data_IF_012474797814
#
_entry.id   IF_012474797814
#
_cell.length_a   1.000
_cell.length_b   1.000
_cell.length_c   1.000
_cell.angle_alpha   90.00
_cell.angle_beta   90.00
_cell.angle_gamma   90.00
#
_symmetry.space_group_name_H-M   'P 1'
#
loop_
_entity.id
_entity.type
_entity.pdbx_description
1 polymer ?
#
# COMPACT_ATOMS: atom_id res chain seq x y z
N UNK A 1 36.51 5.83 -50.26
CA UNK A 1 36.28 5.10 -49.60
C UNK A 1 36.86 3.74 -50.21
N UNK A 2 38.12 3.56 -48.87
CA UNK A 2 38.49 2.16 -49.21
C UNK A 2 37.86 0.74 -48.76
N UNK A 3 38.12 -0.22 -49.48
CA UNK A 3 37.00 -1.33 -48.87
C UNK A 3 37.29 -1.98 -47.78
N UNK A 4 38.50 -1.36 -47.19
CA UNK A 4 39.02 -1.77 -45.91
C UNK A 4 38.02 -0.89 -44.78
N UNK A 5 38.15 0.35 -45.00
CA UNK A 5 37.23 1.48 -44.25
C UNK A 5 35.52 1.42 -44.39
N UNK A 6 35.26 0.35 -45.44
CA UNK A 6 33.52 0.20 -45.83
C UNK A 6 33.80 -0.90 -44.34
N UNK A 7 34.39 -2.00 -44.26
CA UNK A 7 34.48 -3.35 -43.44
C UNK A 7 35.02 -2.34 -42.01
N UNK A 8 35.45 -1.62 -41.54
CA UNK A 8 35.99 -1.15 -40.65
C UNK A 8 34.47 -0.36 -39.69
N UNK A 9 34.21 0.42 -40.63
CA UNK A 9 32.84 0.98 -40.36
C UNK A 9 31.17 0.00 -40.40
N UNK A 10 31.44 -1.06 -40.58
CA UNK A 10 30.35 -1.98 -40.51
C UNK A 10 30.52 -2.69 -39.21
N UNK A 11 31.56 -2.80 -38.66
CA UNK A 11 32.51 -3.72 -37.54
C UNK A 11 32.21 -3.26 -36.21
N UNK A 12 32.42 -1.40 -36.30
CA UNK A 12 31.85 -0.60 -35.31
C UNK A 12 30.33 -0.70 -34.84
N UNK A 13 29.61 -0.43 -35.92
CA UNK A 13 28.53 -0.52 -36.19
C UNK A 13 27.56 -1.88 -35.44
N UNK A 14 28.27 -3.21 -35.89
CA UNK A 14 27.79 -4.18 -35.39
C UNK A 14 28.41 -5.29 -34.40
N UNK A 15 29.78 -4.47 -33.81
CA UNK A 15 30.25 -5.13 -32.36
C UNK A 15 29.08 -5.02 -31.04
N UNK A 16 28.41 -3.51 -31.28
CA UNK A 16 27.86 -3.70 -30.10
C UNK A 16 26.59 -4.54 -29.78
N UNK A 17 26.04 -4.51 -31.15
CA UNK A 17 24.42 -5.31 -31.42
C UNK A 17 24.81 -6.59 -31.05
N UNK A 18 26.02 -7.19 -31.91
CA UNK A 18 26.76 -8.48 -31.41
C UNK A 18 26.97 -8.64 -30.21
N UNK A 19 28.04 -7.76 -29.39
CA UNK A 19 27.99 -8.28 -27.91
C UNK A 19 27.16 -8.20 -27.01
N UNK A 20 26.00 -7.38 -27.19
CA UNK A 20 24.95 -7.65 -26.52
C UNK A 20 23.84 -8.64 -26.77
N UNK A 21 24.13 -9.36 -27.98
CA UNK A 21 23.05 -10.49 -28.26
C UNK A 21 24.35 -11.77 -27.89
N UNK A 22 25.72 -11.78 -27.84
CA UNK A 22 26.75 -13.09 -27.27
C UNK A 22 26.03 -13.12 -25.94
N UNK A 23 26.12 -11.60 -25.04
CA UNK A 23 26.14 -11.69 -23.68
C UNK A 23 24.19 -12.27 -22.94
N UNK A 24 23.47 -11.64 -24.17
CA UNK A 24 22.25 -12.20 -23.75
C UNK A 24 21.85 -14.06 -23.97
N UNK A 25 22.38 -14.09 -25.00
CA UNK A 25 22.98 -15.72 -25.51
C UNK A 25 23.58 -16.67 -24.06
N UNK A 26 24.48 -16.13 -23.97
CA UNK A 26 25.54 -16.43 -22.79
C UNK A 26 25.25 -16.43 -21.14
N UNK A 27 24.42 -15.44 -20.92
CA UNK A 27 23.69 -15.27 -19.45
C UNK A 27 21.93 -15.09 -19.62
N UNK A 28 21.62 -15.70 -20.35
CA UNK A 28 19.69 -16.00 -20.25
C UNK A 28 19.71 -17.19 -19.27
N UNK A 29 20.62 -17.91 -19.22
CA UNK A 29 20.28 -19.18 -17.84
C UNK A 29 20.59 -18.92 -16.58
N UNK A 30 21.57 -17.93 -16.69
CA UNK A 30 21.67 -17.48 -15.20
C UNK A 30 21.09 -16.66 -14.80
N UNK A 31 20.52 -15.63 -15.47
CA UNK A 31 19.82 -14.55 -15.40
C UNK A 31 18.19 -15.06 -15.10
N UNK A 32 17.63 -15.85 -15.94
CA UNK A 32 16.46 -16.57 -15.89
C UNK A 32 16.00 -17.35 -14.29
N UNK A 33 17.26 -18.02 -14.01
CA UNK A 33 17.54 -18.75 -12.65
C UNK A 33 17.41 -17.42 -11.57
N UNK A 34 18.19 -16.76 -11.65
CA UNK A 34 18.51 -15.50 -10.58
C UNK A 34 17.01 -14.92 -9.97
N UNK A 35 15.91 -14.38 -11.27
CA UNK A 35 15.07 -13.67 -11.23
C UNK A 35 13.45 -14.13 -10.22
N UNK A 36 13.31 -15.40 -10.03
CA UNK A 36 12.85 -15.94 -8.99
C UNK A 36 13.34 -15.89 -7.69
N UNK A 37 14.63 -15.70 -7.31
CA UNK A 37 15.07 -15.70 -6.18
C UNK A 37 15.03 -14.12 -5.43
N UNK A 38 15.58 -13.18 -6.87
CA UNK A 38 15.54 -11.67 -6.33
C UNK A 38 13.80 -11.13 -5.98
N UNK A 39 12.66 -11.80 -6.70
CA UNK A 39 11.45 -11.63 -6.78
C UNK A 39 10.84 -12.20 -5.17
N UNK A 40 11.53 -13.31 -5.18
CA UNK A 40 11.39 -13.94 -3.91
C UNK A 40 11.49 -13.01 -2.83
N UNK A 41 13.28 -12.61 -2.33
CA UNK A 41 13.59 -11.88 -1.72
C UNK A 41 12.47 -10.64 -1.35
N UNK A 42 12.60 -9.93 -2.48
CA UNK A 42 11.87 -8.59 -2.42
C UNK A 42 9.98 -8.51 -1.89
N UNK A 43 9.22 -9.91 -2.19
CA UNK A 43 8.45 -10.38 -1.86
C UNK A 43 8.55 -10.80 -0.18
N UNK A 44 9.46 -11.15 0.33
CA UNK A 44 9.59 -11.56 2.13
C UNK A 44 9.89 -10.33 2.53
N UNK A 45 10.84 -9.39 1.78
CA UNK A 45 11.14 -7.69 2.36
C UNK A 45 10.14 -7.14 2.48
N UNK A 46 8.78 -6.93 1.44
CA UNK A 46 7.79 -6.03 1.73
C UNK A 46 6.37 -6.83 2.77
N UNK A 47 7.15 -8.07 2.57
CA UNK A 47 5.56 -8.63 4.13
C UNK A 47 6.28 -8.38 5.58
N UNK A 48 7.51 -8.20 5.54
CA UNK A 48 8.77 -8.15 6.77
C UNK A 48 8.00 -6.27 6.90
N UNK A 49 8.08 -5.49 5.94
CA UNK A 49 7.96 -4.31 5.74
C UNK A 49 6.07 -3.63 6.42
N UNK A 50 5.53 -4.93 5.77
CA UNK A 50 3.49 -4.76 6.41
C UNK A 50 3.89 -5.00 7.91
N UNK A 51 3.98 -5.99 8.24
CA UNK A 51 4.11 -6.46 9.69
C UNK A 51 4.83 -5.11 10.52
N UNK A 52 6.23 -4.74 10.35
CA UNK A 52 6.83 -3.48 10.82
C UNK A 52 5.84 -2.45 10.78
N UNK A 53 5.56 -2.23 9.92
CA UNK A 53 4.15 -0.73 9.32
C UNK A 53 3.18 -0.81 10.58
N UNK A 54 2.56 -1.88 10.60
CA UNK A 54 1.34 -2.16 11.37
C UNK A 54 1.72 -1.80 13.16
N UNK A 55 3.35 -2.24 13.05
CA UNK A 55 3.64 -2.46 14.81
C UNK A 55 4.24 -1.14 15.58
N UNK A 56 4.52 -0.08 14.14
CA UNK A 56 4.41 1.23 14.15
C UNK A 56 3.33 1.92 14.46
N UNK A 57 2.67 1.44 13.68
CA UNK A 57 0.85 2.43 14.09
C UNK A 57 0.23 2.04 15.23
N UNK A 58 0.08 0.82 15.72
CA UNK A 58 -0.21 0.41 16.84
C UNK A 58 0.61 1.05 18.11
N UNK A 59 2.15 1.24 18.24
CA UNK A 59 2.56 2.32 18.74
C UNK A 59 2.16 3.35 19.30
N UNK A 60 1.72 4.02 18.05
CA UNK A 60 1.09 6.07 18.08
C UNK A 60 -0.07 5.70 18.47
N UNK A 61 -1.07 4.56 18.24
CA UNK A 61 -2.39 4.81 18.68
C UNK A 61 -2.49 4.10 19.89
N UNK A 62 -1.49 3.45 20.58
CA UNK A 62 -1.28 3.49 22.13
C UNK A 62 -0.70 4.88 22.82
N UNK A 63 -1.43 5.42 23.27
CA UNK A 63 -0.84 6.82 24.46
C UNK A 63 -0.84 5.84 25.62
N UNK A 64 0.79 6.13 26.32
CA UNK A 64 1.28 5.32 27.35
C UNK A 64 0.28 5.34 28.35
N UNK A 65 -1.05 4.67 28.67
CA UNK A 65 -2.09 4.84 29.66
C UNK A 65 -1.69 3.33 30.17
N UNK A 66 -1.15 2.83 31.28
CA UNK A 66 -0.87 1.60 31.89
C UNK A 66 -2.35 1.90 32.31
N UNK A 67 -3.20 0.41 32.16
CA UNK A 67 -4.43 0.55 32.96
C UNK A 67 -6.09 0.71 32.41
N UNK A 68 -6.43 0.77 31.16
CA UNK A 68 -7.25 0.72 30.81
C UNK A 68 -7.55 -0.15 29.73
N UNK A 69 -8.10 -1.34 29.58
CA UNK A 69 -8.74 -2.87 29.27
C UNK A 69 -9.70 -2.01 28.27
N UNK A 70 -10.45 -1.26 27.61
CA UNK A 70 -11.85 -1.09 26.90
C UNK A 70 -11.94 -2.32 26.39
N UNK A 71 -12.37 -3.24 27.17
CA UNK A 71 -13.30 -4.02 26.43
C UNK A 71 -15.03 -3.55 25.93
N UNK A 72 -14.63 -3.29 24.99
CA UNK A 72 -15.36 -2.33 24.26
C UNK A 72 -15.85 -3.87 23.43
N UNK A 73 -17.36 -4.08 23.46
CA UNK A 73 -17.87 -5.44 22.68
C UNK A 73 -17.47 -5.05 21.42
N UNK A 74 -16.97 -6.11 19.93
CA UNK A 74 -16.47 -6.06 19.30
C UNK A 74 -16.94 -5.45 18.45
N UNK A 75 -17.66 -4.08 17.66
CA UNK A 75 -17.80 -3.95 16.75
C UNK A 75 -18.23 -4.69 15.60
N UNK A 76 -19.26 -4.66 15.56
CA UNK A 76 -20.32 -5.78 14.13
C UNK A 76 -19.62 -5.67 12.74
N UNK A 77 -18.97 -4.31 12.73
CA UNK A 77 -18.18 -4.37 11.46
C UNK A 77 -16.64 -4.74 11.46
N UNK A 78 -16.19 -4.71 12.50
CA UNK A 78 -14.67 -5.63 12.82
C UNK A 78 -14.91 -7.41 13.34
N UNK A 79 -15.88 -7.40 13.82
CA UNK A 79 -16.62 -9.27 13.35
C UNK A 79 -17.17 -9.59 12.10
N UNK A 80 -17.34 -9.00 10.95
CA UNK A 80 -17.29 -8.95 9.95
C UNK A 80 -15.91 -9.13 8.91
N UNK A 81 -15.29 -7.93 8.86
CA UNK A 81 -13.83 -8.06 8.24
C UNK A 81 -12.93 -9.22 8.73
N UNK A 82 -13.11 -9.69 10.28
CA UNK A 82 -12.55 -10.81 10.29
C UNK A 82 -12.49 -12.27 10.01
N UNK A 83 -14.41 -12.32 9.82
CA UNK A 83 -14.58 -13.17 8.92
C UNK A 83 -14.15 -13.28 7.76
N UNK A 84 -14.00 -11.97 7.09
CA UNK A 84 -13.60 -11.76 5.59
C UNK A 84 -12.05 -12.16 5.54
N UNK A 85 -11.10 -11.78 6.73
CA UNK A 85 -9.72 -12.07 7.05
C UNK A 85 -9.38 -13.72 7.17
N UNK A 86 -10.28 -14.38 7.16
CA UNK A 86 -10.02 -15.62 7.48
C UNK A 86 -10.52 -16.26 5.76
N UNK A 87 -10.92 -15.99 5.05
CA UNK A 87 -11.08 -16.30 3.51
C UNK A 87 -10.21 -15.94 3.19
N UNK A 88 -9.58 -14.54 3.12
CA UNK A 88 -8.93 -13.62 2.48
C UNK A 88 -8.56 -12.59 2.84
N UNK A 89 -7.17 -12.70 3.52
CA UNK A 89 -6.80 -11.16 4.53
C UNK A 89 -6.55 -10.27 3.72
N UNK A 90 -6.02 -10.29 2.09
CA UNK A 90 -6.29 -9.22 0.90
C UNK A 90 -7.79 -8.39 1.00
N UNK A 91 -8.98 -9.35 1.16
CA UNK A 91 -9.50 -8.86 1.12
C UNK A 91 -10.83 -8.24 2.22
N UNK A 92 -9.87 -8.49 3.22
CA UNK A 92 -10.18 -7.48 4.35
C UNK A 92 -9.60 -6.27 4.97
N UNK A 93 -8.18 -5.94 4.11
CA UNK A 93 -7.82 -5.12 3.81
C UNK A 93 -8.49 -4.19 3.07
N UNK A 94 -8.67 -4.72 2.32
CA UNK A 94 -9.18 -3.95 1.37
C UNK A 94 -10.36 -3.18 1.51
N UNK A 95 -11.44 -4.54 1.88
CA UNK A 95 -12.63 -3.70 2.56
C UNK A 95 -12.46 -3.08 3.70
N UNK A 96 -11.97 -2.53 4.57
CA UNK A 96 -11.86 -1.78 6.14
C UNK A 96 -10.85 -0.76 5.48
N UNK A 97 -10.32 -0.69 4.31
CA UNK A 97 -9.55 0.60 3.44
C UNK A 97 -11.14 1.13 2.60
N UNK A 98 -11.69 0.71 1.99
CA UNK A 98 -13.22 1.23 1.50
C UNK A 98 -14.01 1.84 2.56
N UNK A 99 -13.99 1.46 3.48
CA UNK A 99 -14.59 2.43 4.71
C UNK A 99 -14.27 3.17 5.45
N UNK A 100 -12.73 3.26 5.69
CA UNK A 100 -12.15 4.80 5.53
C UNK A 100 -12.02 5.79 3.89
N UNK A 101 -12.48 5.54 3.44
CA UNK A 101 -12.53 5.97 1.91
C UNK A 101 -14.07 6.80 2.08
N UNK A 102 -14.77 6.11 2.61
CA UNK A 102 -15.99 6.30 2.31
C UNK A 102 -16.03 7.21 3.70
N UNK A 103 -15.75 7.17 4.58
CA UNK A 103 -16.20 8.04 5.98
C UNK A 103 -15.13 9.07 5.64
N UNK A 104 -14.08 9.14 5.07
CA UNK A 104 -12.90 10.46 4.73
C UNK A 104 -14.15 10.99 3.65
N UNK A 105 -14.86 10.52 2.51
CA UNK A 105 -15.57 11.68 2.02
C UNK A 105 -16.77 12.03 1.91
N UNK A 106 -17.10 11.62 3.07
CA UNK A 106 -18.25 12.23 3.83
C UNK A 106 -17.50 13.49 4.88
N UNK A 107 -16.79 13.03 5.96
CA UNK A 107 -16.30 14.08 6.24
C UNK A 107 -15.33 15.76 5.51
N UNK A 108 -15.33 15.15 4.42
CA UNK A 108 -14.57 16.17 3.36
C UNK A 108 -16.14 17.25 2.95
N UNK A 109 -16.92 16.19 2.52
CA UNK A 109 -18.21 16.83 2.06
C UNK A 109 -18.98 17.75 2.86
N UNK A 110 -18.98 17.25 4.63
CA UNK A 110 -19.29 18.26 5.94
C UNK A 110 -18.07 19.28 6.00
N UNK A 111 -16.66 19.36 5.30
CA UNK A 111 -15.83 19.93 6.15
C UNK A 111 -15.56 21.37 5.38
N UNK A 112 -15.93 21.08 3.39
CA UNK A 112 -15.91 21.81 2.73
C UNK A 112 -17.30 22.08 1.37
N UNK A 113 -18.05 22.42 2.25
CA UNK A 113 -19.48 22.57 1.87
C UNK A 113 -19.51 23.44 0.88
N UNK A 114 -18.79 24.47 0.04
CA UNK A 114 -18.61 25.72 -0.80
C UNK A 114 -17.73 24.80 -1.91
N UNK A 115 -17.29 23.46 -2.06
CA UNK A 115 -16.35 22.92 -3.03
C UNK A 115 -17.45 22.25 -3.76
N UNK A 116 -17.86 22.46 -5.28
CA UNK A 116 -18.79 21.53 -5.53
C UNK A 116 -18.41 20.26 -5.48
N UNK A 117 -19.83 19.34 -5.47
CA UNK A 117 -19.77 17.93 -5.15
C UNK A 117 -19.30 16.98 -6.52
N UNK A 118 -18.75 17.95 -7.68
CA UNK A 118 -18.19 16.98 -8.62
C UNK A 118 -16.71 16.96 -8.62
N UNK A 119 -16.09 18.35 -7.80
CA UNK A 119 -14.76 18.62 -7.71
C UNK A 119 -14.11 17.59 -6.59
N UNK A 120 -14.90 17.14 -5.78
CA UNK A 120 -14.67 16.08 -4.66
C UNK A 120 -14.61 14.53 -5.25
N UNK A 121 -15.26 14.19 -7.17
CA UNK A 121 -15.50 13.22 -7.37
C UNK A 121 -14.20 12.15 -7.77
N UNK A 122 -12.88 12.31 -7.10
CA UNK A 122 -11.88 11.74 -7.11
C UNK A 122 -11.30 10.93 -6.04
N UNK A 123 -11.08 9.32 -5.90
CA UNK A 123 -11.15 8.59 -4.92
C UNK A 123 -9.88 9.30 -3.72
N UNK A 124 -9.24 10.15 -4.06
CA UNK A 124 -7.99 10.78 -3.57
C UNK A 124 -8.04 11.93 -3.22
N UNK A 125 -8.89 12.85 -3.56
CA UNK A 125 -9.48 14.38 -3.37
C UNK A 125 -9.97 14.44 -2.05
N UNK A 126 -10.81 13.98 -1.78
CA UNK A 126 -11.19 13.50 -0.18
C UNK A 126 -10.18 13.79 0.97
N UNK A 127 -9.24 12.43 0.88
CA UNK A 127 -8.10 12.02 1.66
C UNK A 127 -7.21 13.35 1.63
N UNK A 128 -6.97 13.87 0.27
CA UNK A 128 -5.63 15.31 0.29
C UNK A 128 -6.36 16.00 0.75
N UNK A 129 -7.78 16.35 0.87
CA UNK A 129 -8.23 17.94 1.76
C UNK A 129 -8.34 17.34 2.82
N UNK A 130 -8.57 16.35 3.94
CA UNK A 130 -8.80 16.06 4.68
C UNK A 130 -7.10 16.21 5.48
N UNK A 131 -6.42 15.92 4.70
CA UNK A 131 -4.79 15.55 4.79
C UNK A 131 -4.39 16.72 5.47
N UNK A 132 -4.40 18.07 4.60
CA UNK A 132 -4.41 19.68 4.21
C UNK A 132 -4.90 20.34 5.75
N UNK A 133 -6.13 20.17 5.77
CA UNK A 133 -7.04 21.23 6.58
C UNK A 133 -7.82 20.81 7.35
N UNK A 134 -8.21 19.51 7.87
CA UNK A 134 -8.60 18.44 8.84
C UNK A 134 -7.90 18.12 10.03
N UNK A 135 -7.23 17.26 9.26
CA UNK A 135 -6.37 16.29 10.28
C UNK A 135 -5.59 16.56 10.57
N UNK A 136 -4.51 15.96 11.84
CA UNK A 136 -3.70 17.02 12.49
C UNK A 136 -2.70 15.78 12.27
N UNK A 137 -1.43 16.17 12.28
CA UNK A 137 -0.40 15.20 12.00
C UNK A 137 -0.26 13.88 11.95
N UNK A 138 -0.60 13.40 12.98
CA UNK A 138 -0.51 12.16 13.71
C UNK A 138 -1.50 11.15 12.69
N UNK A 139 -3.01 11.86 12.47
CA UNK A 139 -3.72 11.47 12.17
C UNK A 139 -3.84 11.47 10.25
N UNK A 140 -2.95 12.12 10.01
CA UNK A 140 -2.33 12.46 8.26
C UNK A 140 -1.31 11.33 8.16
N UNK A 141 -0.55 10.86 9.47
CA UNK A 141 0.85 9.87 8.53
C UNK A 141 -0.07 8.85 8.61
N UNK A 142 -1.10 8.48 9.80
CA UNK A 142 -1.75 7.30 9.85
C UNK A 142 -2.44 6.81 8.51
N UNK A 143 -3.51 7.99 8.39
CA UNK A 143 -3.75 8.02 7.38
C UNK A 143 -3.50 7.13 5.54
N UNK A 144 -2.08 7.79 6.04
CA UNK A 144 -0.99 7.74 4.72
C UNK A 144 -0.29 6.51 4.70
N UNK A 145 -0.33 5.71 5.68
CA UNK A 145 0.47 4.31 6.15
C UNK A 145 -0.67 3.81 5.47
N UNK A 146 -2.26 3.77 6.06
CA UNK A 146 -2.84 2.58 5.90
C UNK A 146 -2.79 2.76 4.47
N UNK A 147 -3.50 3.58 3.43
CA UNK A 147 -3.34 4.10 1.89
C UNK A 147 -1.82 3.26 1.48
N UNK A 148 -1.19 2.99 2.25
CA UNK A 148 0.46 2.76 1.55
C UNK A 148 0.35 1.23 1.75
N UNK A 149 -0.01 0.89 2.90
CA UNK A 149 -0.07 -0.64 3.31
C UNK A 149 -1.65 -1.60 2.69
N UNK A 150 -2.48 -0.38 1.96
CA UNK A 150 -3.67 -1.02 1.70
C UNK A 150 -2.73 -1.47 0.20
N UNK A 151 -2.05 -0.82 -0.89
CA UNK A 151 -1.38 -0.64 -1.86
C UNK A 151 -0.03 -2.03 -2.28
N UNK A 152 0.78 -1.93 -0.74
CA UNK A 152 1.00 -3.14 -0.82
C UNK A 152 0.60 -4.30 -0.61
N UNK A 153 -0.62 -4.19 -0.15
CA UNK A 153 -1.52 -6.09 -0.38
C UNK A 153 -2.43 -5.78 -1.43
N UNK A 154 -2.49 -4.85 -2.35
CA UNK A 154 -3.30 -4.95 -3.56
C UNK A 154 -2.37 -5.33 -4.94
N UNK A 155 -0.94 -4.95 -4.69
CA UNK A 155 -0.22 -4.93 -5.85
C UNK A 155 0.48 -5.98 -5.94
N UNK A 156 0.98 -7.37 -5.00
CA UNK A 156 1.20 -8.49 -5.57
C UNK A 156 0.37 -9.99 -5.53
N UNK A 157 -0.01 -10.40 -6.22
CA UNK A 157 -0.39 -11.57 -6.03
C UNK A 157 0.01 -12.86 -5.16
N UNK A 158 1.58 -12.60 -5.03
CA UNK A 158 2.60 -13.46 -4.87
C UNK A 158 3.06 -13.01 -3.11
N UNK A 159 2.02 -11.62 -2.88
CA UNK A 159 2.64 -11.00 -1.70
C UNK A 159 1.27 -11.71 -0.47
N UNK A 160 2.01 -12.82 0.25
CA UNK A 160 1.80 -13.70 1.47
C UNK A 160 0.94 -12.53 2.94
N UNK A 161 0.17 -12.67 2.91
CA UNK A 161 -0.66 -11.68 4.14
C UNK A 161 -1.17 -13.35 5.00
N UNK A 162 -1.27 -14.29 5.11
CA UNK A 162 -1.11 -15.28 6.32
C UNK A 162 -0.33 -15.19 7.34
N UNK A 163 -0.68 -14.97 8.43
CA UNK A 163 0.36 -14.88 9.13
C UNK A 163 0.56 -13.39 9.71
N UNK A 164 -0.10 -12.45 9.23
CA UNK A 164 0.38 -11.14 9.01
C UNK A 164 -1.06 -10.64 10.38
N UNK A 165 -0.34 -9.25 10.77
CA UNK A 165 -1.34 -8.61 12.26
C UNK A 165 -2.22 -7.74 11.29
N UNK A 166 -3.25 -9.12 10.77
CA UNK A 166 -4.35 -7.84 9.85
C UNK A 166 -5.65 -7.78 10.46
N UNK A 167 -5.82 -8.13 11.71
CA UNK A 167 -6.83 -8.03 13.16
C UNK A 167 -6.20 -6.20 13.48
N UNK A 168 -4.93 -6.24 13.37
CA UNK A 168 -4.73 -4.82 13.80
C UNK A 168 -5.02 -3.83 12.47
N UNK A 169 -4.47 -4.23 11.61
CA UNK A 169 -4.76 -3.49 10.90
C UNK A 169 -5.99 -2.76 10.74
N UNK A 170 -6.99 -3.42 10.56
CA UNK A 170 -8.56 -3.68 10.25
C UNK A 170 -8.74 -2.77 11.83
N UNK A 171 -8.40 -3.08 12.98
CA UNK A 171 -8.58 -2.39 14.07
C UNK A 171 -8.10 -0.85 14.04
N UNK A 172 -6.98 -0.12 13.41
CA UNK A 172 -6.19 1.24 13.10
C UNK A 172 -7.08 1.30 12.08
N UNK A 173 -7.83 0.96 10.85
CA UNK A 173 -8.74 1.39 10.20
C UNK A 173 -10.19 1.99 10.72
N UNK A 174 -10.53 0.70 11.54
CA UNK A 174 -11.76 1.44 12.11
C UNK A 174 -11.75 2.48 13.20
N UNK A 175 -10.73 2.72 13.70
CA UNK A 175 -10.28 3.95 14.51
C UNK A 175 -10.61 4.97 13.91
N UNK A 176 -9.62 4.79 12.74
CA UNK A 176 -9.60 5.97 11.96
C UNK A 176 -10.99 6.89 11.18
N UNK A 177 -11.81 5.59 10.86
CA UNK A 177 -13.30 6.07 10.11
C UNK A 177 -14.02 6.05 11.47
N UNK A 178 -13.85 5.82 12.41
CA UNK A 178 -14.80 6.51 14.28
C UNK A 178 -14.23 7.83 13.78
N UNK A 179 -12.61 8.11 13.89
CA UNK A 179 -12.29 9.54 14.21
C UNK A 179 -12.81 10.58 12.91
N UNK A 180 -12.83 10.14 11.58
CA UNK A 180 -13.35 10.49 10.20
C UNK A 180 -14.88 10.67 10.68
N UNK A 181 -15.88 9.84 10.63
CA UNK A 181 -17.07 10.39 10.89
C UNK A 181 -17.16 10.97 12.28
N UNK A 182 -16.86 11.74 13.20
CA UNK A 182 -16.96 12.58 14.19
C UNK A 182 -16.80 13.91 13.42
N UNK A 183 -15.84 14.06 12.31
CA UNK A 183 -15.75 15.90 11.82
C UNK A 183 -16.98 15.27 10.60
N UNK A 184 -17.65 14.20 10.47
CA UNK A 184 -18.86 14.23 9.57
C UNK A 184 -20.35 14.52 10.49
N UNK A 185 -19.91 14.33 11.76
CA UNK A 185 -21.41 14.33 12.40
C UNK A 185 -21.88 16.29 13.26
#
# INVERSE_FOLDING_TARGET
MNFLEFIASLVDSLAWPGVVCVFLWTFQERIGSLLPRLVRFKHKDTELEFSEAIERLERIEQPAIEGAVYEAEPNEQYLELLKIAEISPRAAVMEAWIKVETSAARAAVRAFPELDEKMLRGPAQPLRLLEKKVLNKNETNELRELRRLRNMAAHHEDFDLEGRPIEAYIDIALTMVSRLDAYAS
#
